data_IF_603586274689
#
_entry.id   IF_603586274689
#
_cell.length_a   1.000
_cell.length_b   1.000
_cell.length_c   1.000
_cell.angle_alpha   90.00
_cell.angle_beta   90.00
_cell.angle_gamma   90.00
#
_symmetry.space_group_name_H-M   'P 1'
#
loop_
_entity.id
_entity.type
_entity.pdbx_description
1 polymer ?
#
# COMPACT_ATOMS: atom_id res chain seq x y z
N UNK A 1 -34.49 -11.33 -35.56
CA UNK A 1 -34.35 -12.63 -35.17
C UNK A 1 -33.29 -12.76 -34.38
N UNK A 2 -32.89 -12.07 -33.18
CA UNK A 2 -31.73 -12.74 -32.38
C UNK A 2 -30.54 -13.66 -32.52
N UNK A 3 -29.58 -13.85 -31.71
CA UNK A 3 -29.31 -13.11 -30.61
C UNK A 3 -27.44 -13.56 -30.63
N UNK A 4 -26.48 -12.55 -30.24
CA UNK A 4 -25.81 -12.16 -29.17
C UNK A 4 -24.78 -13.26 -28.90
N UNK A 5 -23.74 -12.92 -28.99
CA UNK A 5 -22.87 -13.30 -28.00
C UNK A 5 -21.06 -12.77 -28.69
N UNK A 6 -20.23 -11.70 -28.65
CA UNK A 6 -20.12 -10.86 -27.54
C UNK A 6 -18.90 -11.37 -26.15
N UNK A 7 -17.96 -11.78 -26.64
CA UNK A 7 -16.96 -11.07 -25.40
C UNK A 7 -15.85 -10.86 -26.52
N UNK A 8 -15.55 -9.46 -26.74
CA UNK A 8 -14.40 -8.66 -25.75
C UNK A 8 -13.68 -9.10 -24.61
N UNK A 9 -12.34 -9.18 -25.36
CA UNK A 9 -11.04 -9.39 -23.83
C UNK A 9 -11.17 -7.60 -24.31
N UNK A 10 -11.23 -7.20 -23.13
CA UNK A 10 -10.82 -6.16 -22.77
C UNK A 10 -10.66 -6.22 -20.75
N UNK A 11 -9.10 -7.08 -21.01
CA UNK A 11 -7.70 -7.57 -19.77
C UNK A 11 -6.91 -7.26 -20.52
N UNK A 12 -6.41 -6.41 -21.40
CA UNK A 12 -4.74 -6.15 -21.64
C UNK A 12 -4.45 -4.76 -21.63
N UNK A 13 -4.81 -3.76 -20.35
CA UNK A 13 -4.38 -3.09 -20.04
C UNK A 13 -4.11 -3.18 -18.74
N UNK A 14 -3.86 -3.75 -18.02
CA UNK A 14 -2.60 -3.36 -16.49
C UNK A 14 -1.88 -2.69 -17.47
N UNK A 15 -1.42 -1.35 -17.81
CA UNK A 15 -0.43 -0.34 -17.78
C UNK A 15 0.37 -0.68 -16.69
N UNK A 16 1.66 -1.23 -17.34
CA UNK A 16 2.73 -1.83 -16.23
C UNK A 16 3.31 -0.87 -15.75
N UNK A 17 2.37 -0.12 -13.76
CA UNK A 17 3.27 0.27 -13.25
C UNK A 17 3.67 -0.04 -12.43
N UNK A 18 5.14 0.71 -11.73
CA UNK A 18 5.21 -0.09 -10.63
C UNK A 18 4.29 -0.88 -9.30
N UNK A 19 4.80 -1.85 -9.13
CA UNK A 19 3.63 -2.46 -7.85
C UNK A 19 3.64 -1.43 -7.14
N UNK A 20 2.21 -1.09 -7.10
CA UNK A 20 1.52 0.52 -6.84
C UNK A 20 1.98 0.71 -5.26
N UNK A 21 1.86 -0.49 -4.66
CA UNK A 21 2.06 -1.07 -3.15
C UNK A 21 3.53 -0.75 -2.71
N UNK A 22 4.25 -0.66 -3.57
CA UNK A 22 5.69 -0.53 -3.21
C UNK A 22 5.89 0.97 -2.74
N UNK A 23 5.06 2.22 -3.31
CA UNK A 23 4.84 3.51 -3.32
C UNK A 23 4.00 4.14 -2.36
N UNK A 24 2.99 3.19 -2.40
CA UNK A 24 2.13 3.41 -1.58
C UNK A 24 2.13 4.63 -0.05
N UNK A 25 2.81 4.03 0.61
CA UNK A 25 3.39 5.25 1.84
C UNK A 25 3.64 6.42 1.10
N UNK A 26 4.78 6.57 0.37
CA UNK A 26 5.39 7.90 -0.29
C UNK A 26 4.29 8.20 -0.95
N UNK A 27 2.83 7.88 -1.70
CA UNK A 27 2.22 8.57 -2.18
C UNK A 27 0.65 9.16 -1.32
N UNK A 28 0.79 8.33 0.11
CA UNK A 28 -0.10 9.11 1.11
C UNK A 28 0.05 10.21 1.57
N UNK A 29 1.56 10.21 1.84
CA UNK A 29 2.63 11.51 2.13
C UNK A 29 2.40 12.33 1.58
N UNK A 30 2.39 12.24 -0.11
CA UNK A 30 1.80 13.28 -0.96
C UNK A 30 0.84 14.37 -0.85
N UNK A 31 -0.11 13.66 -0.14
CA UNK A 31 -1.64 14.09 0.06
C UNK A 31 -1.13 15.36 1.34
N UNK A 32 -0.42 15.11 2.38
CA UNK A 32 -0.04 15.94 3.44
C UNK A 32 1.13 16.86 2.88
N UNK A 33 2.20 16.44 1.64
CA UNK A 33 3.05 17.40 1.35
C UNK A 33 1.58 18.25 0.26
N UNK A 34 1.23 17.80 -0.50
CA UNK A 34 0.31 19.02 -1.17
C UNK A 34 -0.64 19.80 0.00
N UNK A 35 -1.53 19.57 0.70
CA UNK A 35 -2.17 20.35 2.00
C UNK A 35 -1.60 21.25 2.40
N UNK A 36 -0.10 21.16 2.34
CA UNK A 36 1.42 22.21 3.23
C UNK A 36 1.41 22.92 2.31
N UNK A 37 1.89 22.44 0.96
CA UNK A 37 1.97 23.84 -0.29
C UNK A 37 1.09 24.87 -0.01
N UNK A 38 -0.31 23.73 -0.34
CA UNK A 38 -1.63 25.42 -0.59
C UNK A 38 -1.63 25.81 0.27
N UNK A 39 -0.96 25.42 1.58
CA UNK A 39 -1.64 26.33 2.65
C UNK A 39 0.14 27.32 3.24
N UNK A 40 1.10 27.30 2.53
CA UNK A 40 2.37 27.90 2.75
C UNK A 40 3.27 27.92 3.64
N UNK A 41 2.62 26.44 4.13
CA UNK A 41 2.88 26.04 5.57
C UNK A 41 4.65 25.40 5.26
N UNK A 42 5.70 26.08 5.01
CA UNK A 42 7.14 25.23 4.60
C UNK A 42 7.85 24.35 5.61
N UNK A 43 7.29 24.69 6.95
CA UNK A 43 7.64 23.85 8.23
C UNK A 43 7.28 22.28 7.76
N UNK A 44 5.71 21.89 7.92
CA UNK A 44 5.03 20.99 7.32
C UNK A 44 5.55 20.37 6.35
N UNK A 45 5.72 20.74 5.28
CA UNK A 45 5.75 20.51 4.08
C UNK A 45 6.97 20.21 4.16
N UNK A 46 8.03 20.54 4.49
CA UNK A 46 9.38 20.14 4.62
C UNK A 46 9.09 18.59 5.66
N UNK A 47 8.82 18.65 6.44
CA UNK A 47 8.48 17.09 7.20
C UNK A 47 7.99 16.07 6.81
N UNK A 48 6.74 16.35 6.10
CA UNK A 48 6.16 15.53 5.10
C UNK A 48 6.86 15.40 3.86
N UNK A 49 7.73 15.78 3.35
CA UNK A 49 8.94 15.57 2.35
C UNK A 49 10.06 14.44 3.15
N UNK A 50 10.20 14.66 3.99
CA UNK A 50 10.98 14.10 5.18
C UNK A 50 10.98 12.36 5.06
N UNK A 51 9.12 12.49 5.41
CA UNK A 51 8.07 11.32 5.73
C UNK A 51 8.19 10.58 4.53
N UNK A 52 7.61 11.08 3.57
CA UNK A 52 7.63 10.25 1.94
C UNK A 52 8.81 10.13 1.69
N UNK A 53 10.49 10.38 1.88
CA UNK A 53 11.77 9.77 1.95
C UNK A 53 12.10 8.85 2.63
N UNK A 54 11.30 8.50 4.10
CA UNK A 54 11.87 7.89 4.53
C UNK A 54 10.82 6.56 4.61
N UNK A 55 9.34 6.56 4.23
CA UNK A 55 8.54 5.45 3.63
C UNK A 55 9.07 4.51 2.46
N UNK A 56 10.08 5.19 1.56
CA UNK A 56 10.94 4.89 0.31
C UNK A 56 12.07 3.90 0.96
N UNK A 57 12.49 4.42 1.96
CA UNK A 57 14.02 4.24 2.70
C UNK A 57 12.93 2.99 3.46
N UNK A 58 12.28 2.90 4.38
CA UNK A 58 11.86 1.82 5.14
C UNK A 58 11.05 0.72 4.87
N UNK A 59 10.63 1.15 3.87
CA UNK A 59 9.32 0.46 3.15
C UNK A 59 9.56 -0.25 1.74
N UNK A 60 10.06 0.73 0.80
CA UNK A 60 10.07 0.10 -0.99
C UNK A 60 11.51 -0.59 -1.00
N UNK A 61 12.61 -0.06 -0.58
CA UNK A 61 13.95 -0.76 -0.41
C UNK A 61 13.93 -1.74 -0.13
N UNK A 62 13.97 -1.91 1.30
CA UNK A 62 13.69 -3.69 1.46
C UNK A 62 12.44 -4.23 1.10
N UNK A 63 11.53 -4.06 0.30
CA UNK A 63 10.33 -4.87 -0.37
C UNK A 63 11.05 -5.14 -1.48
N UNK A 64 11.63 -3.98 -2.72
CA UNK A 64 12.32 -3.97 -4.20
C UNK A 64 13.58 -5.17 -3.53
N UNK A 65 14.38 -4.64 -2.60
CA UNK A 65 15.79 -5.95 -2.41
C UNK A 65 14.60 -7.03 -2.15
N UNK A 66 13.57 -7.72 -1.43
CA UNK A 66 13.58 -9.13 -0.92
C UNK A 66 13.10 -9.92 -2.49
N UNK A 67 12.17 -8.90 -3.28
CA UNK A 67 12.04 -9.16 -4.80
C UNK A 67 12.95 -9.65 -5.79
N UNK A 68 13.73 -8.43 -5.55
CA UNK A 68 15.48 -8.51 -6.85
C UNK A 68 16.08 -9.75 -6.40
N UNK A 69 16.07 -10.06 -4.96
CA UNK A 69 17.38 -11.13 -4.07
C UNK A 69 16.15 -12.54 -4.71
N UNK A 70 14.89 -12.80 -4.32
CA UNK A 70 14.29 -13.57 -4.91
C UNK A 70 14.67 -14.43 -6.49
N UNK A 71 13.85 -13.10 -7.22
CA UNK A 71 14.17 -13.39 -9.09
C UNK A 71 15.12 -13.78 -9.10
N UNK A 72 16.64 -12.65 -8.96
CA UNK A 72 18.02 -13.30 -9.48
C UNK A 72 18.41 -15.15 -8.88
N UNK A 73 17.83 -15.72 -7.72
CA UNK A 73 18.06 -16.76 -7.07
C UNK A 73 17.36 -17.88 -8.10
N UNK A 74 16.13 -17.60 -8.37
CA UNK A 74 15.55 -18.56 -9.47
C UNK A 74 15.18 -18.04 -10.83
N UNK A 75 16.43 -17.37 -11.14
CA UNK A 75 16.77 -17.37 -12.54
C UNK A 75 15.34 -16.19 -13.52
N UNK A 76 14.78 -15.75 -12.68
CA UNK A 76 13.43 -14.46 -13.44
C UNK A 76 14.74 -13.62 -14.03
N UNK A 77 14.80 -13.52 -14.81
CA UNK A 77 15.95 -12.51 -15.89
C UNK A 77 15.28 -11.33 -15.77
N UNK A 78 13.74 -11.24 -16.37
CA UNK A 78 12.80 -10.31 -16.97
C UNK A 78 12.19 -9.58 -15.79
N UNK A 79 12.05 -10.40 -14.52
CA UNK A 79 11.42 -10.11 -13.31
C UNK A 79 12.67 -9.27 -12.18
N UNK A 80 13.96 -9.80 -12.52
CA UNK A 80 14.98 -8.91 -12.12
C UNK A 80 15.14 -7.93 -12.54
N UNK A 81 15.44 -7.29 -14.13
CA UNK A 81 15.65 -6.54 -14.88
C UNK A 81 14.33 -5.28 -14.15
N UNK A 82 13.09 -5.57 -14.32
CA UNK A 82 12.51 -4.71 -13.67
C UNK A 82 12.42 -4.05 -12.65
N UNK A 83 13.09 -5.40 -11.46
CA UNK A 83 13.00 -5.16 -10.17
C UNK A 83 14.25 -3.71 -10.15
N UNK A 84 15.63 -4.16 -10.84
CA UNK A 84 16.86 -3.42 -10.68
C UNK A 84 16.06 -2.07 -11.20
N UNK A 85 15.45 -1.90 -12.42
CA UNK A 85 14.63 -0.51 -12.77
C UNK A 85 13.94 0.44 -11.82
N UNK A 86 13.08 -0.41 -11.22
CA UNK A 86 12.49 -0.20 -9.91
C UNK A 86 13.20 0.62 -8.71
N UNK A 87 13.83 0.12 -8.36
CA UNK A 87 15.16 -0.09 -7.04
C UNK A 87 15.83 1.63 -7.60
N UNK A 88 15.89 1.67 -9.17
CA UNK A 88 16.39 3.10 -9.42
C UNK A 88 15.84 4.17 -9.18
N UNK A 89 14.27 3.86 -9.62
CA UNK A 89 12.85 5.02 -9.16
C UNK A 89 12.91 5.22 -7.64
N UNK A 90 13.20 4.30 -7.21
CA UNK A 90 12.95 4.69 -5.64
C UNK A 90 13.67 5.83 -5.05
N UNK A 91 15.32 5.69 -5.47
CA UNK A 91 15.82 5.91 -5.10
C UNK A 91 15.91 7.50 -5.81
N UNK A 92 15.69 7.92 -6.87
CA UNK A 92 15.36 9.29 -7.55
C UNK A 92 14.06 9.35 -7.22
N UNK A 93 13.06 9.09 -6.64
CA UNK A 93 12.00 9.81 -5.68
C UNK A 93 12.45 10.39 -4.24
N UNK A 94 13.39 9.74 -3.66
CA UNK A 94 13.82 9.54 -2.15
C UNK A 94 14.52 11.11 -2.28
N UNK A 95 15.57 11.03 -3.06
CA UNK A 95 16.30 11.78 -3.74
C UNK A 95 15.46 13.70 -4.03
N UNK A 96 14.68 13.67 -4.48
CA UNK A 96 13.25 14.39 -5.23
C UNK A 96 13.26 14.50 -3.73
N UNK A 97 12.54 14.41 -2.76
CA UNK A 97 11.68 14.54 -1.72
C UNK A 97 13.02 14.85 -0.62
N UNK A 98 13.71 14.44 -0.62
CA UNK A 98 14.99 15.49 0.29
C UNK A 98 15.43 16.47 -0.29
N UNK A 99 15.55 16.77 -1.63
CA UNK A 99 15.72 18.11 -1.53
C UNK A 99 14.94 19.13 -1.82
N UNK A 100 13.60 18.73 -2.02
CA UNK A 100 12.56 19.69 -1.56
C UNK A 100 12.16 19.86 -0.17
N UNK A 101 12.87 18.78 0.87
CA UNK A 101 12.91 19.21 1.68
C UNK A 101 13.19 20.10 2.50
N UNK A 102 14.66 20.48 1.91
CA UNK A 102 15.81 20.87 2.31
C UNK A 102 15.16 22.00 1.77
N UNK A 103 14.11 22.49 0.49
CA UNK A 103 14.11 23.87 -0.02
C UNK A 103 13.08 24.44 0.64
N UNK A 104 12.32 23.67 1.22
CA UNK A 104 11.60 24.07 2.47
C UNK A 104 11.50 24.53 3.79
N UNK A 105 12.44 23.48 4.12
CA UNK A 105 13.13 24.28 5.46
C UNK A 105 13.88 25.74 5.46
N UNK A 106 14.97 25.97 4.67
CA UNK A 106 15.44 27.26 4.04
C UNK A 106 14.10 28.35 4.37
N UNK A 107 12.87 28.17 3.73
CA UNK A 107 11.69 28.87 3.80
C UNK A 107 10.88 28.76 5.16
N UNK A 108 11.38 28.48 5.63
CA UNK A 108 10.59 27.87 7.18
C UNK A 108 10.23 28.94 7.94
N UNK A 109 9.25 29.36 8.55
CA UNK A 109 8.99 30.48 9.72
C UNK A 109 7.93 29.46 11.10
N UNK A 110 7.66 28.73 10.50
CA UNK A 110 6.36 27.80 11.33
C UNK A 110 7.21 27.00 12.66
N UNK A 111 6.54 27.62 13.74
CA UNK A 111 7.36 27.22 15.35
C UNK A 111 7.40 25.99 15.58
N UNK A 112 8.70 25.61 16.24
CA UNK A 112 8.67 24.11 16.67
C UNK A 112 7.75 23.74 17.51
N UNK A 113 7.18 24.49 18.33
CA UNK A 113 5.72 23.52 18.87
C UNK A 113 4.86 23.24 18.10
N UNK A 114 4.50 23.84 16.88
CA UNK A 114 3.58 23.52 15.78
C UNK A 114 4.20 22.20 14.93
N UNK A 115 5.83 22.25 14.74
CA UNK A 115 6.54 21.03 14.18
C UNK A 115 6.25 19.70 15.01
N UNK A 116 7.00 19.88 16.53
CA UNK A 116 6.63 18.64 16.99
C UNK A 116 5.38 18.12 16.87
N UNK A 117 4.21 18.54 17.19
CA UNK A 117 2.79 18.31 17.04
C UNK A 117 2.98 17.59 15.75
N UNK A 118 3.33 18.17 14.53
CA UNK A 118 3.57 17.23 13.24
C UNK A 118 4.16 15.89 13.14
N UNK A 119 5.43 16.38 13.79
CA UNK A 119 6.10 14.84 13.55
C UNK A 119 5.76 13.97 14.49
N UNK A 120 4.60 13.97 15.55
CA UNK A 120 3.98 13.20 16.59
C UNK A 120 3.24 12.41 15.45
N UNK A 121 2.12 13.09 14.25
CA UNK A 121 1.39 12.89 13.66
C UNK A 121 2.39 11.64 12.54
N UNK A 122 3.46 12.22 12.18
CA UNK A 122 4.37 11.60 11.20
C UNK A 122 5.16 10.48 11.55
N UNK A 123 5.23 10.19 12.90
CA UNK A 123 5.68 8.82 13.97
C UNK A 123 4.57 8.08 13.53
N UNK A 124 3.30 8.03 13.91
CA UNK A 124 1.93 7.39 13.98
C UNK A 124 2.08 6.83 12.44
N UNK A 125 2.05 7.75 11.58
CA UNK A 125 1.78 7.38 9.89
C UNK A 125 2.94 6.62 9.63
N UNK A 126 3.94 6.68 9.67
CA UNK A 126 5.01 4.95 9.45
C UNK A 126 4.91 4.18 10.17
N UNK A 127 4.65 4.62 11.61
CA UNK A 127 4.22 2.99 12.52
C UNK A 127 3.16 2.45 11.45
N UNK A 128 2.13 3.16 10.94
CA UNK A 128 0.94 2.33 9.94
C UNK A 128 1.31 2.13 9.17
N UNK A 129 2.34 2.70 8.42
CA UNK A 129 2.71 2.12 7.33
C UNK A 129 3.64 1.01 6.69
N UNK A 130 4.58 1.18 8.17
CA UNK A 130 5.31 -0.10 8.19
C UNK A 130 4.89 -1.63 7.68
N UNK A 131 3.97 -2.19 8.67
CA UNK A 131 3.22 -3.40 8.35
C UNK A 131 2.55 -3.59 7.23
N UNK A 132 1.86 -2.17 6.85
CA UNK A 132 0.69 -2.22 5.61
C UNK A 132 0.89 -3.22 4.40
N UNK A 133 2.44 -3.04 4.07
CA UNK A 133 2.23 -4.09 2.75
C UNK A 133 2.26 -5.44 3.16
N UNK A 134 3.45 -6.23 4.30
CA UNK A 134 2.83 -7.41 4.17
C UNK A 134 2.28 -8.22 4.88
N UNK A 135 0.77 -7.36 5.91
CA UNK A 135 -0.35 -7.59 5.97
C UNK A 135 -1.74 -7.93 5.18
N UNK A 136 -1.28 -7.48 4.30
CA UNK A 136 -2.21 -7.76 2.77
C UNK A 136 -1.23 -8.19 1.22
N UNK A 137 0.22 -8.61 1.69
CA UNK A 137 0.52 -9.33 0.74
C UNK A 137 0.23 -10.58 -0.29
N UNK A 138 -0.93 -10.92 0.41
CA UNK A 138 -1.66 -11.91 -0.22
C UNK A 138 -2.50 -11.73 -1.31
N UNK A 139 -2.96 -10.18 -1.12
CA UNK A 139 -4.75 -9.73 -1.71
C UNK A 139 -3.76 -9.10 -2.95
N UNK A 140 -2.32 -8.32 -3.08
CA UNK A 140 -2.08 -7.60 -3.78
C UNK A 140 -0.65 -7.56 -4.42
N UNK A 141 0.00 -6.89 -5.72
CA UNK A 141 1.18 -6.88 -5.56
C UNK A 141 2.00 -8.34 -6.28
N UNK A 142 3.31 -8.52 -5.84
CA UNK A 142 3.86 -9.53 -6.36
C UNK A 142 3.34 -11.08 -6.51
N UNK A 143 2.32 -11.11 -5.01
CA UNK A 143 1.67 -12.43 -4.49
C UNK A 143 0.67 -12.81 -6.16
N UNK A 144 -0.31 -11.41 -6.24
CA UNK A 144 -1.81 -11.78 -7.18
C UNK A 144 -0.86 -11.99 -8.42
N UNK A 145 0.28 -11.38 -8.76
CA UNK A 145 0.67 -10.88 -9.87
C UNK A 145 1.72 -12.52 -10.72
N UNK A 146 2.96 -12.30 -10.22
CA UNK A 146 4.07 -13.47 -10.31
C UNK A 146 3.88 -14.73 -9.88
N UNK A 147 3.39 -14.80 -8.44
CA UNK A 147 3.16 -15.62 -8.08
C UNK A 147 1.82 -16.63 -8.62
N UNK A 148 0.79 -15.82 -8.71
CA UNK A 148 -0.40 -16.18 -9.04
C UNK A 148 -0.55 -17.01 -10.38
N UNK A 149 0.18 -16.30 -11.71
CA UNK A 149 0.13 -16.70 -12.45
C UNK A 149 1.12 -18.26 -12.50
N UNK A 150 2.22 -18.14 -11.84
CA UNK A 150 2.99 -19.33 -11.67
C UNK A 150 2.32 -20.30 -11.21
N UNK A 151 1.59 -20.59 -9.84
CA UNK A 151 0.38 -21.14 -9.41
C UNK A 151 -0.41 -21.68 -10.43
N UNK A 152 -0.84 -20.74 -11.37
CA UNK A 152 -2.49 -21.43 -12.58
C UNK A 152 -1.40 -21.99 -13.40
N UNK A 153 -0.36 -21.70 -13.22
CA UNK A 153 0.17 -22.29 -14.41
C UNK A 153 0.75 -24.02 -14.19
N UNK A 154 0.75 -23.88 -12.72
CA UNK A 154 1.47 -25.16 -12.17
C UNK A 154 0.37 -26.27 -12.00
N UNK A 155 -1.01 -25.87 -11.42
CA UNK A 155 -2.00 -26.30 -11.40
C UNK A 155 -2.61 -26.69 -13.02
N UNK A 156 -2.36 -26.19 -14.14
CA UNK A 156 -2.99 -26.74 -15.14
C UNK A 156 -2.02 -27.51 -15.82
N UNK A 157 -0.76 -27.50 -15.17
CA UNK A 157 0.18 -28.77 -15.55
C UNK A 157 -0.07 -29.97 -14.66
N UNK A 158 -0.75 -29.71 -13.43
CA UNK A 158 -1.07 -30.58 -11.90
C UNK A 158 0.40 -30.94 -11.52
N UNK A 159 0.76 -30.22 -11.84
CA UNK A 159 2.68 -29.91 -10.70
C UNK A 159 2.43 -29.79 -9.53
N UNK A 160 1.72 -30.35 -8.59
CA UNK A 160 1.16 -29.82 -7.18
C UNK A 160 2.76 -29.36 -6.63
N UNK A 161 3.36 -30.44 -6.85
CA UNK A 161 5.11 -30.33 -5.96
C UNK A 161 5.42 -28.57 -6.67
N UNK A 162 5.11 -28.39 -7.42
CA UNK A 162 5.72 -27.02 -8.00
C UNK A 162 4.33 -25.90 -7.88
N UNK A 163 3.64 -26.36 -7.42
CA UNK A 163 2.91 -25.48 -7.32
C UNK A 163 2.76 -25.05 -5.27
N UNK A 164 3.32 -26.30 -4.35
CA UNK A 164 3.24 -26.43 -3.32
C UNK A 164 4.98 -25.34 -3.06
N UNK A 165 5.63 -25.57 -3.95
CA UNK A 165 6.99 -24.54 -3.58
C UNK A 165 6.71 -23.36 -3.79
N UNK A 166 6.08 -22.81 -5.26
CA UNK A 166 5.80 -21.71 -5.14
C UNK A 166 4.84 -20.86 -4.02
N UNK A 167 3.76 -21.75 -3.24
CA UNK A 167 3.30 -21.01 -2.17
C UNK A 167 4.19 -21.02 -0.92
N UNK A 168 5.08 -21.62 -0.94
CA UNK A 168 6.13 -21.73 0.14
C UNK A 168 7.22 -20.82 -0.17
N UNK A 169 7.45 -20.35 -1.35
CA UNK A 169 8.25 -19.30 -1.66
C UNK A 169 7.96 -17.87 -0.92
N UNK A 170 6.51 -17.89 -1.50
CA UNK A 170 5.57 -16.68 -1.18
C UNK A 170 5.51 -16.27 0.35
N UNK A 171 5.45 -17.44 1.21
CA UNK A 171 5.39 -17.11 2.33
C UNK A 171 6.71 -16.62 3.22
N UNK A 172 7.74 -17.50 2.47
CA UNK A 172 9.15 -16.90 2.99
C UNK A 172 9.43 -15.56 3.09
N UNK A 173 8.64 -14.97 1.48
CA UNK A 173 9.36 -13.75 1.17
C UNK A 173 8.09 -12.69 2.15
N UNK A 174 6.82 -12.94 2.42
CA UNK A 174 6.23 -12.24 3.60
C UNK A 174 6.80 -12.34 4.73
N UNK A 175 7.07 -13.48 5.46
CA UNK A 175 8.21 -13.53 6.15
C UNK A 175 9.37 -12.88 6.29
N UNK A 176 10.09 -12.39 5.52
CA UNK A 176 11.54 -11.69 4.72
C UNK A 176 10.36 -9.91 5.05
N UNK A 177 9.67 -9.68 4.92
CA UNK A 177 9.19 -8.25 5.08
C UNK A 177 8.85 -7.90 5.93
N UNK A 178 7.86 -8.99 6.79
CA UNK A 178 7.63 -8.61 8.49
C UNK A 178 9.13 -8.39 9.26
N UNK A 179 10.06 -8.99 8.98
CA UNK A 179 11.76 -9.00 9.62
C UNK A 179 11.94 -7.93 9.18
N UNK A 180 12.11 -7.76 7.67
CA UNK A 180 12.91 -6.84 7.21
C UNK A 180 12.28 -4.81 7.06
N UNK A 181 10.64 -4.71 7.53
CA UNK A 181 10.29 -3.57 7.67
C UNK A 181 9.30 -3.61 8.67
N UNK A 182 8.58 -4.24 9.45
CA UNK A 182 8.46 -3.65 11.05
C UNK A 182 8.55 -4.47 12.07
N UNK A 183 9.50 -5.46 11.89
CA UNK A 183 10.00 -5.72 13.10
C UNK A 183 11.74 -4.94 13.21
N UNK A 184 12.05 -4.92 12.36
CA UNK A 184 13.09 -4.14 12.49
C UNK A 184 13.24 -2.87 13.05
N UNK A 185 12.19 -1.78 12.90
CA UNK A 185 11.75 -0.55 13.18
C UNK A 185 11.30 -0.98 14.57
N UNK A 186 11.14 -2.03 15.07
CA UNK A 186 11.00 -2.30 16.78
C UNK A 186 9.26 -2.51 16.63
N UNK A 187 8.83 -3.00 15.90
CA UNK A 187 7.24 -3.29 15.98
C UNK A 187 7.50 -5.09 16.21
N UNK A 188 7.61 -4.81 17.62
CA UNK A 188 8.20 -6.48 17.74
C UNK A 188 6.63 -7.81 18.11
N UNK A 189 5.99 -7.12 18.27
CA UNK A 189 4.80 -8.25 17.46
C UNK A 189 4.01 -8.50 16.74
N UNK A 190 5.18 -8.35 15.46
CA UNK A 190 4.92 -8.57 14.17
C UNK A 190 5.98 -10.12 14.28
N UNK A 191 6.95 -10.40 15.14
CA UNK A 191 8.05 -11.58 15.06
C UNK A 191 6.95 -13.00 15.18
N UNK A 192 5.77 -12.51 15.64
CA UNK A 192 4.56 -14.27 15.62
C UNK A 192 4.06 -14.15 14.42
N UNK A 193 3.65 -13.50 13.55
CA UNK A 193 3.15 -12.97 11.78
C UNK A 193 4.75 -13.66 11.04
N UNK A 194 5.74 -13.14 11.53
CA UNK A 194 6.68 -13.95 10.50
C UNK A 194 7.11 -15.15 10.56
N UNK A 195 6.99 -15.46 12.46
CA UNK A 195 7.05 -17.71 12.39
C UNK A 195 6.40 -17.90 12.06
N UNK A 196 5.24 -17.73 11.90
CA UNK A 196 3.59 -18.84 11.56
C UNK A 196 4.00 -18.45 10.03
N UNK A 197 4.34 -17.86 9.85
CA UNK A 197 4.31 -17.67 7.84
C UNK A 197 5.69 -18.60 7.46
N UNK A 198 6.72 -18.79 8.21
CA UNK A 198 7.97 -19.68 8.18
C UNK A 198 8.15 -21.18 8.20
N UNK A 199 7.09 -21.21 9.15
CA UNK A 199 5.99 -22.66 9.82
C UNK A 199 5.06 -23.11 8.49
N UNK A 200 4.43 -22.52 8.01
CA UNK A 200 3.84 -22.23 6.74
C UNK A 200 4.45 -22.83 5.14
N UNK A 201 5.45 -22.43 5.31
CA UNK A 201 6.39 -22.41 4.19
C UNK A 201 7.06 -23.72 4.79
N UNK A 202 7.42 -24.16 5.14
CA UNK A 202 8.63 -25.49 5.71
C UNK A 202 7.35 -26.73 5.73
N UNK A 203 6.07 -26.05 6.13
CA UNK A 203 4.94 -27.33 5.64
C UNK A 203 4.67 -27.64 4.87
N UNK A 204 4.43 -26.47 3.50
CA UNK A 204 4.30 -26.44 2.06
C UNK A 204 5.47 -28.08 1.63
N UNK A 205 6.82 -26.90 1.97
CA UNK A 205 8.14 -28.07 1.29
C UNK A 205 7.95 -29.10 2.24
N UNK A 206 7.74 -29.60 2.75
CA UNK A 206 7.38 -31.23 3.46
C UNK A 206 6.06 -31.85 2.31
N UNK A 207 5.30 -31.06 2.12
CA UNK A 207 3.64 -31.35 1.47
C UNK A 207 4.85 -31.64 0.35
N UNK A 208 5.23 -30.86 -0.78
CA UNK A 208 5.73 -30.86 -2.16
C UNK A 208 6.89 -32.11 -2.35
N UNK A 209 8.02 -32.25 -1.17
CA UNK A 209 8.52 -33.77 -1.07
C UNK A 209 7.55 -34.56 -1.48
N UNK A 210 6.26 -35.37 -0.78
CA UNK A 210 5.60 -36.45 -0.93
C UNK A 210 4.81 -36.41 -2.59
N UNK A 211 5.13 -35.38 -3.58
CA UNK A 211 4.76 -35.43 -4.44
C UNK A 211 3.50 -35.44 -4.91
N UNK A 212 2.46 -35.13 -4.08
CA UNK A 212 1.29 -34.95 -3.86
C UNK A 212 0.46 -34.77 -5.22
N UNK A 213 -0.60 -35.72 -4.99
CA UNK A 213 -1.59 -36.20 -6.52
C UNK A 213 -2.54 -35.07 -6.32
N UNK A 214 -2.87 -34.12 -5.61
CA UNK A 214 -3.95 -33.16 -5.29
C UNK A 214 -3.07 -31.78 -4.41
N UNK A 215 -3.55 -31.13 -4.50
CA UNK A 215 -3.66 -29.64 -3.10
C UNK A 215 -4.00 -29.86 -2.09
N UNK A 216 -3.50 -30.01 -0.55
CA UNK A 216 -3.59 -30.19 0.75
C UNK A 216 -4.13 -28.86 1.16
N UNK A 217 -5.71 -29.41 1.29
CA UNK A 217 -6.21 -28.26 2.34
C UNK A 217 -5.45 -27.00 2.67
N UNK A 218 -4.53 -27.43 3.85
CA UNK A 218 -3.43 -27.09 4.15
C UNK A 218 -2.78 -25.45 3.47
N UNK A 219 -2.79 -25.62 2.18
CA UNK A 219 -2.34 -24.55 0.82
C UNK A 219 -2.57 -23.51 1.47
N UNK A 220 -4.37 -22.84 1.59
CA UNK A 220 -4.83 -21.56 1.78
C UNK A 220 -4.42 -21.13 3.34
N UNK A 221 -3.88 -21.61 4.29
CA UNK A 221 -3.24 -21.08 5.38
C UNK A 221 -2.95 -19.82 5.31
N UNK A 222 -1.52 -19.99 4.35
CA UNK A 222 -0.64 -18.52 4.50
C UNK A 222 -2.15 -17.04 4.34
N UNK A 223 -3.09 -17.47 3.36
CA UNK A 223 -4.55 -16.33 3.27
C UNK A 223 -4.78 -15.99 4.31
N UNK A 224 -4.76 -16.64 5.65
CA UNK A 224 -5.66 -16.73 6.48
C UNK A 224 -4.99 -16.76 7.69
N UNK A 225 -3.62 -16.49 7.61
CA UNK A 225 -2.55 -16.41 8.31
C UNK A 225 -3.34 -14.66 8.88
N UNK A 226 -3.83 -14.76 9.89
CA UNK A 226 -4.60 -13.71 10.56
C UNK A 226 -4.11 -13.49 12.01
N UNK A 227 -3.28 -13.32 12.86
CA UNK A 227 -3.40 -12.98 14.12
C UNK A 227 -3.99 -11.81 14.20
N UNK A 228 -4.55 -11.92 15.35
CA UNK A 228 -5.32 -10.68 15.93
C UNK A 228 -4.22 -9.73 16.11
N UNK A 229 -4.24 -9.07 15.19
CA UNK A 229 -3.33 -8.03 14.55
C UNK A 229 -3.75 -6.64 16.03
N UNK A 230 -2.57 -6.37 16.92
CA UNK A 230 -2.78 -5.75 17.70
C UNK A 230 -3.64 -4.53 17.57
N UNK A 231 -4.90 -4.59 17.43
CA UNK A 231 -5.69 -3.72 16.66
C UNK A 231 -5.48 -2.50 17.52
N UNK A 232 -5.21 -1.75 16.59
CA UNK A 232 -4.78 0.11 16.94
C UNK A 232 -5.82 0.65 17.49
N UNK A 233 -5.75 0.41 18.88
CA UNK A 233 -6.74 1.08 20.08
C UNK A 233 -8.36 1.19 19.30
N UNK A 234 -9.49 0.85 19.26
CA UNK A 234 -10.31 0.58 18.68
C UNK A 234 -11.49 1.83 19.16
N UNK A 235 -11.46 2.93 19.27
CA UNK A 235 -11.97 3.99 19.68
C UNK A 235 -13.52 3.48 18.75
N UNK A 236 -14.59 4.01 19.24
CA UNK A 236 -15.85 3.38 18.82
C UNK A 236 -16.52 4.31 17.16
N UNK A 237 -15.43 4.96 16.47
CA UNK A 237 -16.06 5.27 15.50
C UNK A 237 -14.92 4.77 14.55
N UNK A 238 -14.11 3.96 14.62
CA UNK A 238 -13.60 2.72 13.56
C UNK A 238 -13.67 1.91 12.83
N UNK A 239 -15.44 2.10 12.90
CA UNK A 239 -15.88 0.93 11.73
C UNK A 239 -15.75 1.83 10.20
N UNK A 240 -15.37 1.38 9.39
CA UNK A 240 -15.12 1.93 8.01
C UNK A 240 -15.85 2.54 7.04
N UNK A 241 -16.86 1.73 7.67
CA UNK A 241 -18.80 2.50 7.14
C UNK A 241 -19.04 3.33 7.56
N UNK A 242 -19.15 3.75 9.20
CA UNK A 242 -19.35 5.08 9.86
C UNK A 242 -18.07 6.16 9.39
N UNK A 243 -16.63 5.56 8.99
CA UNK A 243 -15.82 7.02 7.71
C UNK A 243 -16.43 7.33 6.47
N UNK A 244 -16.99 6.49 6.05
CA UNK A 244 -17.64 6.63 4.76
C UNK A 244 -18.73 7.21 5.12
N UNK A 245 -19.24 7.03 5.82
CA UNK A 245 -20.65 7.78 5.82
C UNK A 245 -20.75 8.90 6.51
N UNK A 246 -19.99 9.55 7.06
CA UNK A 246 -19.22 10.89 7.70
C UNK A 246 -18.67 11.43 6.54
N UNK A 247 -17.67 10.59 5.83
CA UNK A 247 -17.48 11.69 4.37
C UNK A 247 -18.25 12.14 2.84
N UNK A 248 -19.47 11.08 3.07
CA UNK A 248 -20.71 11.15 1.99
C UNK A 248 -21.41 12.19 2.54
N UNK A 249 -21.26 12.10 3.82
CA UNK A 249 -22.56 13.58 4.20
C UNK A 249 -21.82 15.07 4.62
N UNK A 250 -20.55 15.17 4.19
CA UNK A 250 -19.58 16.51 4.09
C UNK A 250 -20.39 17.43 3.14
N UNK A 251 -21.16 18.30 3.12
CA UNK A 251 -22.13 19.26 1.86
C UNK A 251 -20.98 19.14 1.22
N UNK A 252 -19.33 19.85 1.53
CA UNK A 252 -18.43 19.97 0.18
C UNK A 252 -17.56 19.12 -0.80
N UNK A 253 -18.08 18.01 0.18
CA UNK A 253 -18.15 16.38 -0.42
C UNK A 253 -18.73 16.43 -1.57
N UNK A 254 -20.18 15.99 -1.05
CA UNK A 254 -21.31 15.76 -1.77
C UNK A 254 -21.31 17.09 -3.31
N UNK A 255 -20.78 18.25 -2.77
CA UNK A 255 -21.27 19.23 -4.09
C UNK A 255 -20.19 19.15 -5.27
N UNK A 256 -19.22 18.81 -4.55
CA UNK A 256 -17.89 18.20 -5.44
C UNK A 256 -17.87 16.96 -6.54
N UNK A 257 -19.00 16.03 -5.75
CA UNK A 257 -19.08 14.79 -6.45
C UNK A 257 -20.66 14.77 -7.52
N UNK A 258 -21.11 15.84 -7.11
CA UNK A 258 -22.52 15.99 -7.65
C UNK A 258 -23.08 15.15 -9.02
N UNK A 259 -22.02 15.70 -9.66
CA UNK A 259 -22.33 15.43 -11.88
C UNK A 259 -21.38 14.13 -11.63
N UNK A 260 -20.67 13.56 -10.88
CA UNK A 260 -19.55 12.09 -11.02
C UNK A 260 -20.77 10.84 -10.98
N UNK A 261 -20.45 10.32 -11.91
CA UNK A 261 -20.66 8.75 -11.73
C UNK A 261 -20.10 7.80 -11.89
N UNK A 262 -20.38 6.71 -10.94
CA UNK A 262 -19.63 5.49 -11.12
C UNK A 262 -18.37 5.64 -9.80
N UNK A 263 -18.71 6.13 -8.82
CA UNK A 263 -17.79 7.22 -8.29
C UNK A 263 -17.61 5.22 -7.12
N UNK A 264 -16.47 4.75 -6.77
CA UNK A 264 -15.88 4.12 -5.86
C UNK A 264 -15.51 5.08 -4.55
N UNK A 265 -15.30 4.46 -3.53
CA UNK A 265 -14.78 5.12 -2.48
C UNK A 265 -13.87 3.94 -1.80
N UNK A 266 -12.97 4.38 -0.98
CA UNK A 266 -11.69 3.79 -0.08
C UNK A 266 -11.76 4.61 1.04
N UNK A 267 -11.33 4.13 2.12
CA UNK A 267 -11.04 4.64 3.41
C UNK A 267 -9.97 3.71 3.78
N UNK A 268 -9.11 4.23 4.40
CA UNK A 268 -7.95 3.74 5.24
C UNK A 268 -7.80 4.82 6.37
N UNK A 269 -6.72 4.29 7.87
CA UNK A 269 -6.77 4.65 8.25
C UNK A 269 -4.70 5.13 8.21
N UNK A 270 -4.27 6.28 8.73
CA UNK A 270 -3.20 7.08 8.62
C UNK A 270 -2.12 6.83 10.03
N UNK A 271 -3.21 6.55 11.11
CA UNK A 271 -2.28 6.00 12.42
C UNK A 271 -2.79 7.28 12.94
N UNK A 272 -3.05 8.82 12.59
CA UNK A 272 -3.75 10.36 13.18
C UNK A 272 -5.01 9.95 12.61
N UNK A 273 -5.39 10.38 11.15
CA UNK A 273 -6.49 10.44 10.65
C UNK A 273 -6.46 9.37 9.91
N UNK A 274 -8.17 9.45 9.31
CA UNK A 274 -9.23 9.01 8.22
C UNK A 274 -8.43 9.71 7.09
N UNK A 275 -8.14 8.74 5.97
CA UNK A 275 -8.04 8.91 4.44
C UNK A 275 -9.28 8.36 3.99
N UNK A 276 -10.16 9.31 2.90
CA UNK A 276 -11.27 8.74 2.19
C UNK A 276 -11.03 8.88 0.90
N UNK A 277 -10.68 8.42 0.08
CA UNK A 277 -10.72 8.58 -1.72
C UNK A 277 -12.00 8.26 -2.17
N UNK A 278 -12.55 9.59 -2.85
CA UNK A 278 -13.36 9.05 -3.95
C UNK A 278 -12.64 8.94 -5.38
N UNK A 279 -13.09 8.25 -5.86
CA UNK A 279 -12.49 7.96 -7.42
C UNK A 279 -13.65 6.84 -8.58
N UNK A 280 -13.06 7.33 -9.71
CA UNK A 280 -13.85 6.70 -10.50
C UNK A 280 -12.53 6.29 -11.63
N UNK A 281 -12.76 4.46 -12.36
CA UNK A 281 -11.85 4.36 -13.55
C UNK A 281 -11.21 5.16 -14.60
N UNK A 282 -11.70 6.14 -15.24
CA UNK A 282 -11.06 6.98 -15.78
C UNK A 282 -10.34 8.36 -15.61
N UNK A 283 -10.65 8.57 -14.39
CA UNK A 283 -10.13 10.12 -14.09
C UNK A 283 -8.96 10.38 -12.53
N UNK A 284 -8.54 9.19 -12.17
CA UNK A 284 -8.30 8.87 -11.03
C UNK A 284 -9.01 9.24 -9.40
N UNK A 285 -8.13 9.59 -8.52
CA UNK A 285 -9.01 10.29 -7.21
C UNK A 285 -9.38 11.67 -7.46
N UNK A 286 -11.32 11.60 -7.48
CA UNK A 286 -12.20 12.42 -7.88
C UNK A 286 -12.15 13.88 -6.78
N UNK A 287 -12.25 13.29 -5.58
CA UNK A 287 -12.17 13.94 -3.79
C UNK A 287 -11.87 13.25 -3.27
N UNK A 288 -10.72 13.61 -2.14
CA UNK A 288 -9.70 13.01 -0.88
C UNK A 288 -10.40 13.56 -0.01
N UNK A 289 -10.73 13.24 0.74
CA UNK A 289 -11.24 13.57 2.29
C UNK A 289 -10.44 13.01 3.58
N UNK A 290 -10.05 14.09 4.66
CA UNK A 290 -9.17 13.61 5.45
C UNK A 290 -9.88 14.34 6.59
N UNK A 291 -10.63 12.93 8.00
CA UNK A 291 -11.28 13.09 9.03
C UNK A 291 -10.48 12.73 10.31
N UNK A 292 -10.71 13.34 10.75
CA UNK A 292 -9.97 13.44 12.72
C UNK A 292 -10.56 12.30 13.11
N UNK A 293 -9.86 11.39 13.34
CA UNK A 293 -10.24 10.06 14.07
C UNK A 293 -10.74 9.80 15.24
N UNK A 294 -10.39 11.09 16.22
CA UNK A 294 -11.17 10.92 17.51
C UNK A 294 -12.36 12.11 17.51
N UNK A 295 -12.71 13.09 16.63
CA UNK A 295 -14.03 13.92 16.50
C UNK A 295 -14.76 13.71 15.17
N UNK A 296 -14.38 12.80 14.46
CA UNK A 296 -15.27 12.43 12.96
C UNK A 296 -15.39 13.52 12.45
N UNK A 297 -14.67 14.79 12.70
CA UNK A 297 -14.99 16.34 11.96
C UNK A 297 -13.97 15.52 10.22
N UNK A 298 -14.54 16.45 9.60
CA UNK A 298 -14.03 16.11 8.26
C UNK A 298 -13.15 17.61 8.21
N UNK A 299 -11.33 17.51 8.19
CA UNK A 299 -10.66 18.25 8.62
C UNK A 299 -10.27 19.15 7.24
N UNK A 300 -10.03 18.46 6.18
CA UNK A 300 -9.46 18.78 4.68
C UNK A 300 -10.35 18.01 4.02
N UNK A 301 -10.19 18.63 2.40
CA UNK A 301 -10.99 18.05 1.31
C UNK A 301 -9.85 18.61 -0.19
N UNK A 302 -9.10 17.34 -0.79
CA UNK A 302 -8.34 17.58 -2.25
C UNK A 302 -9.75 17.16 -3.18
N UNK A 303 -9.81 18.10 -4.23
CA UNK A 303 -10.69 17.98 -5.55
C UNK A 303 -9.49 17.45 -6.61
N UNK A 304 -9.69 16.39 -6.87
CA UNK A 304 -9.05 16.29 -8.28
C UNK A 304 -9.57 16.59 -9.27
N UNK A 305 -8.80 17.70 -10.45
CA UNK A 305 -8.74 17.83 -11.01
C UNK A 305 -8.61 16.85 -12.36
N UNK A 306 -10.18 16.95 -13.52
CA UNK A 306 -10.32 15.78 -13.83
C UNK A 306 -9.30 15.64 -15.02
N UNK A 307 -8.91 16.80 -15.68
CA UNK A 307 -7.95 16.59 -17.39
C UNK A 307 -6.11 16.45 -16.52
N UNK A 308 -6.11 16.79 -15.76
CA UNK A 308 -4.73 16.72 -14.80
C UNK A 308 -4.14 15.59 -14.09
N UNK A 309 -5.16 15.20 -13.23
CA UNK A 309 -5.31 14.62 -12.27
C UNK A 309 -4.32 14.93 -10.67
N UNK A 310 -4.20 16.72 -10.88
CA UNK A 310 -3.97 17.14 -9.55
C UNK A 310 -5.11 17.50 -8.44
N UNK A 311 -4.27 18.04 -7.29
CA UNK A 311 -5.53 17.80 -6.24
C UNK A 311 -5.10 19.39 -5.48
N UNK A 312 -6.40 20.01 -5.34
CA UNK A 312 -6.56 21.11 -5.33
C UNK A 312 -7.48 21.58 -3.92
N UNK A 313 -6.72 21.48 -2.70
CA UNK A 313 -7.65 22.14 -1.78
C UNK A 313 -8.85 22.82 -1.75
N UNK A 314 -9.93 22.19 -1.41
CA UNK A 314 -11.08 23.08 -0.86
C UNK A 314 -11.37 23.71 -0.01
N UNK A 315 -12.05 24.65 -0.05
CA UNK A 315 -12.23 25.74 1.01
C UNK A 315 -13.50 25.04 1.70
#
# INVERSE_FOLDING_TARGET
MKNAALLLFPILLILTKPCSAVFEGTANANIFIKMSEQRGDFGKNALWHEAAAECLTLISVPMNEIALNYYKRNGYEKWAARTEKEALEIQEQRQFHLKRAKAAWKKSKTTEVVLQAEREKIAKFIETWLPHYPDRFYNFGIYATFFGELQERAEQKKDYARFLHLEADAAEMCAAQYEKIPIKYGLKDYEQLRDAYLRHATLLRTFAKRSPKALPPEVNIGKRIQFQKPKPQITPLKKVDKILHIAKSDSRIKAALADQKGIREYAWFQGFAWTVSFYNHGWGNLVIGIIDDKTGKVLDILKGEPETGKLELLD
#
